data_IF_539754123365
#
_entry.id   IF_539754123365
#
_cell.length_a   1.000
_cell.length_b   1.000
_cell.length_c   1.000
_cell.angle_alpha   90.00
_cell.angle_beta   90.00
_cell.angle_gamma   90.00
#
_symmetry.space_group_name_H-M   'P 1'
#
loop_
_entity.id
_entity.type
_entity.pdbx_description
1 polymer ?
#
# COMPACT_ATOMS: atom_id res chain seq x y z
N UNK A 1 6.38 -11.95 13.14
CA UNK A 1 6.70 -10.57 12.73
C UNK A 1 6.77 -9.81 11.51
N UNK A 2 7.76 -9.53 10.95
CA UNK A 2 7.82 -8.91 9.67
C UNK A 2 7.34 -9.01 8.53
N UNK A 3 6.87 -10.58 8.00
CA UNK A 3 6.18 -11.02 7.03
C UNK A 3 5.36 -10.92 7.11
N UNK A 4 4.33 -10.91 8.50
CA UNK A 4 2.68 -10.56 8.34
C UNK A 4 2.62 -9.21 8.45
N UNK A 5 3.72 -8.04 8.97
CA UNK A 5 3.33 -6.74 8.78
C UNK A 5 3.17 -6.13 7.27
N UNK A 6 4.37 -7.30 6.71
CA UNK A 6 4.83 -6.63 5.09
C UNK A 6 2.90 -6.66 4.49
N UNK A 7 2.64 -7.99 4.53
CA UNK A 7 1.17 -8.41 4.04
C UNK A 7 0.13 -8.05 4.98
N UNK A 8 -0.12 -7.13 5.96
CA UNK A 8 -0.96 -6.17 6.13
C UNK A 8 -1.62 -7.02 7.26
N UNK A 9 -1.26 -8.40 7.81
CA UNK A 9 -1.41 -9.16 9.49
C UNK A 9 -1.21 -7.92 10.36
N UNK A 10 -1.53 -6.77 11.08
CA UNK A 10 -0.76 -5.83 11.40
C UNK A 10 -1.21 -6.81 13.10
N UNK A 11 -2.27 -6.67 13.36
CA UNK A 11 -2.85 -7.56 14.56
C UNK A 11 -1.87 -8.85 14.93
N UNK A 12 -1.16 -9.52 13.78
CA UNK A 12 -0.77 -10.81 13.84
C UNK A 12 0.47 -10.24 14.51
N UNK A 13 1.41 -9.75 13.48
CA UNK A 13 2.61 -9.08 13.68
C UNK A 13 2.91 -8.44 14.93
N UNK A 14 1.90 -7.93 15.57
CA UNK A 14 2.34 -6.68 16.85
C UNK A 14 1.88 -8.43 17.98
N UNK A 15 1.18 -9.05 17.64
CA UNK A 15 1.09 -10.36 18.77
C UNK A 15 2.21 -11.56 18.46
N UNK A 16 2.91 -11.47 17.75
CA UNK A 16 4.21 -11.90 17.37
C UNK A 16 5.23 -11.21 17.73
N UNK A 17 5.15 -9.96 17.75
CA UNK A 17 6.32 -9.21 19.04
C UNK A 17 6.12 -9.36 20.30
N UNK A 18 4.58 -9.71 20.83
CA UNK A 18 4.86 -9.83 22.38
C UNK A 18 5.17 -10.63 22.90
N UNK A 19 4.74 -11.98 21.90
CA UNK A 19 5.64 -13.04 22.12
C UNK A 19 7.19 -13.26 22.12
N UNK A 20 7.61 -12.56 20.99
CA UNK A 20 8.99 -12.88 21.31
C UNK A 20 9.29 -11.88 22.47
N UNK A 21 9.16 -10.94 22.94
CA UNK A 21 9.15 -10.49 23.51
C UNK A 21 9.11 -10.69 25.20
N UNK A 22 7.98 -11.48 25.21
CA UNK A 22 7.92 -11.89 26.51
C UNK A 22 9.33 -14.16 26.76
N UNK A 23 9.27 -14.07 25.31
CA UNK A 23 10.25 -15.52 25.49
C UNK A 23 11.97 -15.34 25.25
N UNK A 24 12.58 -14.20 24.25
CA UNK A 24 13.74 -14.07 24.01
C UNK A 24 13.75 -12.63 23.80
N UNK A 25 13.94 -11.67 24.73
CA UNK A 25 13.97 -9.66 24.80
C UNK A 25 14.73 -9.67 23.96
N UNK A 26 16.12 -10.84 23.68
CA UNK A 26 17.34 -10.02 22.86
C UNK A 26 17.41 -10.11 21.79
N UNK A 27 16.24 -10.97 21.34
CA UNK A 27 15.89 -11.10 19.19
C UNK A 27 14.77 -9.60 19.21
N UNK A 28 14.13 -8.63 20.35
CA UNK A 28 13.67 -7.36 19.79
C UNK A 28 14.63 -6.62 19.94
N UNK A 29 15.01 -5.86 18.98
CA UNK A 29 15.80 -4.72 18.67
C UNK A 29 14.73 -3.51 18.49
N UNK A 30 14.67 -2.36 19.05
CA UNK A 30 13.94 -0.98 19.10
C UNK A 30 13.14 -1.30 17.24
N UNK A 31 14.06 -1.34 16.47
CA UNK A 31 13.82 -1.75 15.10
C UNK A 31 12.46 -2.44 14.69
N UNK A 32 12.87 -3.74 15.18
CA UNK A 32 12.13 -5.10 15.19
C UNK A 32 10.70 -4.55 16.18
N UNK A 33 10.89 -3.54 16.72
CA UNK A 33 9.64 -2.96 17.76
C UNK A 33 8.58 -2.62 16.95
N UNK A 34 9.13 -1.39 16.27
CA UNK A 34 8.31 -0.49 15.08
C UNK A 34 8.29 -1.52 13.60
N UNK A 35 8.89 -2.24 14.03
CA UNK A 35 8.32 -3.15 11.91
C UNK A 35 9.37 -2.91 11.09
N UNK A 36 10.34 -2.48 11.48
CA UNK A 36 11.54 -1.63 10.57
C UNK A 36 12.61 -3.11 10.60
N UNK A 37 12.60 -3.55 8.98
CA UNK A 37 13.82 -4.50 8.62
C UNK A 37 15.06 -3.38 8.99
N UNK A 38 15.82 -3.89 9.38
CA UNK A 38 17.61 -3.08 9.21
C UNK A 38 18.08 -4.22 7.58
N UNK A 39 17.84 -3.36 6.15
CA UNK A 39 18.36 -3.70 5.29
C UNK A 39 20.15 -4.07 5.74
N UNK A 40 20.57 -5.36 5.58
CA UNK A 40 21.98 -5.64 5.39
C UNK A 40 22.36 -5.72 4.09
N UNK A 41 23.74 -4.84 4.54
CA UNK A 41 24.85 -4.85 3.10
C UNK A 41 24.90 -6.48 2.34
N UNK A 42 24.94 -7.48 2.99
CA UNK A 42 24.70 -9.02 2.05
C UNK A 42 23.11 -8.93 1.20
N UNK A 43 21.98 -8.28 1.76
CA UNK A 43 20.76 -8.41 0.97
C UNK A 43 20.42 -7.30 -0.01
N UNK A 44 21.76 -6.32 -0.13
CA UNK A 44 22.31 -5.74 -1.32
C UNK A 44 22.94 -6.46 -2.50
N UNK A 45 23.70 -7.04 -2.00
CA UNK A 45 24.87 -7.83 -2.76
C UNK A 45 24.49 -8.79 -3.64
N UNK A 46 23.38 -9.28 -3.97
CA UNK A 46 22.20 -10.08 -4.52
C UNK A 46 21.46 -9.54 -5.90
N UNK A 47 21.16 -7.73 -5.52
CA UNK A 47 20.50 -6.87 -6.50
C UNK A 47 22.11 -6.20 -6.89
N UNK A 48 23.22 -6.44 -6.65
CA UNK A 48 24.43 -5.03 -7.04
C UNK A 48 24.70 -5.53 -8.37
N UNK A 49 24.53 -6.72 -9.11
CA UNK A 49 24.48 -7.30 -10.60
C UNK A 49 23.34 -6.69 -11.56
N UNK A 50 22.49 -6.22 -10.84
CA UNK A 50 21.75 -5.66 -11.84
C UNK A 50 21.63 -3.88 -11.61
N UNK A 51 22.44 -3.05 -11.28
CA UNK A 51 22.32 -1.83 -10.70
C UNK A 51 23.85 -1.12 -10.93
N UNK A 52 24.30 -1.28 -11.69
CA UNK A 52 26.06 -0.85 -11.83
C UNK A 52 26.43 0.90 -12.36
N UNK A 53 25.11 1.27 -12.26
CA UNK A 53 24.62 3.09 -12.83
C UNK A 53 23.74 3.76 -12.48
N UNK A 54 23.71 3.64 -11.26
CA UNK A 54 22.16 4.39 -10.68
C UNK A 54 23.12 5.13 -9.21
N UNK A 55 22.70 6.56 -8.96
CA UNK A 55 23.10 7.32 -7.70
C UNK A 55 22.31 6.83 -6.86
N UNK A 56 23.24 6.92 -5.46
CA UNK A 56 22.16 6.51 -4.25
C UNK A 56 20.86 7.56 -3.95
N UNK A 57 20.94 8.57 -4.53
CA UNK A 57 19.59 9.20 -4.29
C UNK A 57 18.59 8.59 -4.66
N UNK A 58 18.75 7.69 -6.43
CA UNK A 58 17.92 6.82 -7.37
C UNK A 58 17.16 6.10 -6.19
N UNK A 59 17.76 5.56 -5.43
CA UNK A 59 16.78 4.36 -4.37
C UNK A 59 15.90 4.92 -3.50
N UNK A 60 15.60 5.85 -3.51
CA UNK A 60 14.85 6.98 -2.52
C UNK A 60 13.31 6.96 -3.25
N UNK A 61 13.50 7.14 -4.39
CA UNK A 61 12.65 7.80 -5.30
C UNK A 61 12.34 7.02 -6.73
N UNK A 62 12.13 5.61 -6.72
CA UNK A 62 11.35 5.08 -8.12
C UNK A 62 10.28 5.38 -8.24
N UNK A 63 9.87 6.47 -9.31
CA UNK A 63 8.17 6.83 -9.77
C UNK A 63 8.01 5.95 -10.33
N UNK A 64 6.69 5.05 -10.22
CA UNK A 64 6.54 3.90 -10.96
C UNK A 64 4.97 4.83 -11.42
N UNK A 65 4.80 4.82 -13.11
CA UNK A 65 3.51 5.77 -13.56
C UNK A 65 2.67 3.97 -13.44
N UNK A 66 1.36 4.17 -13.51
CA UNK A 66 0.40 3.37 -13.30
C UNK A 66 -0.94 3.80 -14.18
N UNK A 67 -1.43 3.28 -15.28
CA UNK A 67 -2.98 3.32 -15.42
C UNK A 67 -4.19 2.32 -14.92
N UNK A 68 -4.94 2.73 -15.24
CA UNK A 68 -6.15 2.33 -15.07
C UNK A 68 -6.18 0.70 -15.35
N UNK A 69 -6.30 -0.14 -15.24
CA UNK A 69 -5.79 -1.83 -15.27
C UNK A 69 -4.41 -2.10 -16.01
N UNK A 70 -3.71 -1.51 -15.53
CA UNK A 70 -2.12 -1.92 -15.85
C UNK A 70 -1.85 -3.37 -15.78
N UNK A 71 -0.97 -4.18 -16.62
CA UNK A 71 -0.15 -4.49 -15.83
C UNK A 71 0.94 -5.30 -16.96
N UNK A 72 1.45 -4.20 -17.26
CA UNK A 72 2.91 -3.80 -17.85
C UNK A 72 3.91 -4.00 -16.66
N UNK A 73 3.27 -4.00 -15.25
CA UNK A 73 4.56 -3.77 -14.44
C UNK A 73 4.91 -5.77 -14.22
N UNK A 74 6.62 -5.72 -14.46
CA UNK A 74 6.90 -6.82 -14.21
C UNK A 74 6.49 -7.22 -12.66
N UNK A 75 5.93 -7.35 -11.96
CA UNK A 75 5.46 -7.35 -10.41
C UNK A 75 3.89 -7.18 -10.27
N UNK A 76 3.45 -7.08 -11.69
CA UNK A 76 1.68 -6.99 -11.87
C UNK A 76 0.84 -8.10 -10.89
N UNK A 77 1.34 -9.62 -11.05
CA UNK A 77 0.63 -10.67 -10.43
C UNK A 77 0.42 -10.40 -8.45
N UNK A 78 1.49 -10.00 -8.25
CA UNK A 78 1.60 -9.52 -6.61
C UNK A 78 1.12 -8.22 -6.19
N UNK A 79 0.82 -7.16 -7.00
CA UNK A 79 0.46 -5.83 -7.17
C UNK A 79 -0.97 -6.65 -7.45
N UNK A 80 -1.79 -7.34 -7.97
CA UNK A 80 -3.03 -7.86 -8.38
C UNK A 80 -3.23 -8.85 -6.34
N UNK A 81 -2.54 -9.69 -6.47
CA UNK A 81 -2.35 -10.47 -5.27
C UNK A 81 -3.12 -9.64 -4.45
N UNK A 82 -2.03 -8.48 -3.83
CA UNK A 82 -2.19 -7.91 -2.88
C UNK A 82 -3.39 -7.23 -2.25
N UNK A 83 -3.69 -6.58 -3.68
CA UNK A 83 -4.99 -5.93 -3.93
C UNK A 83 -6.18 -6.40 -3.92
N UNK A 84 -6.23 -7.90 -3.74
CA UNK A 84 -7.20 -8.92 -3.86
C UNK A 84 -7.47 -9.24 -2.10
N UNK A 85 -6.09 -9.28 -1.72
CA UNK A 85 -6.26 -9.53 -0.19
C UNK A 85 -6.73 -7.75 0.33
N UNK A 86 -6.13 -6.71 -0.13
CA UNK A 86 -6.85 -5.73 0.72
C UNK A 86 -8.42 -5.37 0.66
N UNK A 87 -8.77 -5.96 -0.55
CA UNK A 87 -10.41 -5.83 -1.13
C UNK A 87 -11.32 -6.47 -0.04
N UNK A 88 -10.74 -8.26 0.45
CA UNK A 88 -11.14 -8.96 1.00
C UNK A 88 -11.33 -8.00 2.25
N UNK A 89 -10.07 -8.17 2.81
CA UNK A 89 -9.97 -7.20 4.64
C UNK A 89 -11.05 -5.80 4.60
N UNK A 90 -10.84 -4.93 2.97
CA UNK A 90 -11.96 -4.00 3.03
C UNK A 90 -12.98 -4.33 3.44
N UNK A 91 -13.52 -5.36 2.12
CA UNK A 91 -14.88 -5.95 2.89
C UNK A 91 -15.64 -6.03 3.91
N UNK A 92 -14.42 -6.85 4.84
CA UNK A 92 -15.21 -7.53 6.20
C UNK A 92 -14.99 -6.47 7.33
N UNK A 93 -14.63 -5.38 6.84
CA UNK A 93 -14.70 -4.37 8.02
C UNK A 93 -15.17 -3.00 7.14
N UNK A 94 -16.62 -3.31 6.39
CA UNK A 94 -17.50 -2.96 5.77
C UNK A 94 -17.65 -1.47 4.81
N UNK A 95 -16.51 -1.78 4.00
CA UNK A 95 -16.20 -1.33 2.56
C UNK A 95 -16.99 -1.63 1.43
N UNK A 96 -17.95 -0.96 1.40
CA UNK A 96 -18.91 -1.40 -0.40
C UNK A 96 -18.46 -0.43 -1.24
N UNK A 97 -17.76 -1.01 -2.72
CA UNK A 97 -17.70 -0.41 -3.83
C UNK A 97 -18.78 0.20 -4.45
N UNK A 98 -18.50 1.67 -4.49
CA UNK A 98 -19.56 2.22 -5.42
C UNK A 98 -19.13 2.31 -6.68
N UNK A 99 -19.80 1.44 -7.29
CA UNK A 99 -19.47 1.44 -9.06
C UNK A 99 -20.22 2.10 -9.99
N UNK A 100 -21.15 2.92 -9.40
CA UNK A 100 -21.07 4.56 -10.20
C UNK A 100 -19.96 5.51 -10.52
N UNK A 101 -18.70 5.28 -10.15
CA UNK A 101 -17.53 5.88 -10.00
C UNK A 101 -17.01 4.62 -11.76
N UNK A 102 -17.62 3.87 -12.20
CA UNK A 102 -17.25 3.46 -13.14
C UNK A 102 -18.50 3.48 -14.72
N UNK A 103 -17.87 4.24 -15.61
CA UNK A 103 -19.10 5.18 -16.33
C UNK A 103 -19.10 3.85 -17.76
N UNK A 104 -18.60 2.71 -17.47
CA UNK A 104 -18.26 1.71 -18.32
C UNK A 104 -20.08 1.05 -18.21
N UNK A 105 -20.69 0.62 -19.21
CA UNK A 105 -22.19 0.12 -19.02
C UNK A 105 -21.47 -1.06 -19.43
N UNK A 106 -21.12 -2.09 -18.03
CA UNK A 106 -20.74 -3.21 -17.90
C UNK A 106 -21.69 -3.89 -16.76
N UNK A 107 -21.64 -5.15 -16.40
CA UNK A 107 -22.33 -5.82 -15.17
C UNK A 107 -21.84 -5.33 -13.98
N UNK A 108 -22.50 -5.56 -13.33
CA UNK A 108 -21.69 -4.80 -11.53
C UNK A 108 -20.56 -5.88 -10.84
N UNK A 109 -20.31 -6.61 -11.50
CA UNK A 109 -19.03 -7.57 -11.36
C UNK A 109 -17.88 -7.21 -11.47
N UNK A 110 -18.12 -6.98 -12.81
CA UNK A 110 -16.96 -6.32 -13.73
C UNK A 110 -16.55 -4.65 -13.31
N UNK A 111 -17.92 -4.23 -12.95
CA UNK A 111 -17.38 -2.58 -12.61
C UNK A 111 -16.45 -2.72 -11.11
N UNK A 112 -16.94 -4.20 -10.20
CA UNK A 112 -15.97 -3.82 -8.85
C UNK A 112 -14.97 -3.92 -9.49
N UNK A 113 -14.34 -5.21 -10.05
CA UNK A 113 -13.62 -5.44 -10.49
C UNK A 113 -11.89 -4.26 -11.34
N UNK A 114 -13.18 -3.26 -12.02
CA UNK A 114 -11.82 -2.16 -12.81
C UNK A 114 -12.25 -1.19 -11.64
N UNK A 115 -12.87 -0.82 -10.77
CA UNK A 115 -12.35 -0.27 -9.78
C UNK A 115 -11.53 -0.95 -8.72
N UNK A 116 -11.08 -1.95 -8.51
CA UNK A 116 -9.77 -2.75 -8.17
C UNK A 116 -8.58 -2.36 -8.84
N UNK A 117 -9.19 -1.90 -9.91
CA UNK A 117 -7.82 -1.76 -10.79
C UNK A 117 -7.32 -0.20 -11.54
N UNK A 118 -8.08 0.62 -10.44
CA UNK A 118 -7.47 2.32 -10.50
C UNK A 118 -6.12 2.37 -10.36
N UNK A 119 -5.63 3.60 -10.64
CA UNK A 119 -4.04 3.70 -11.18
C UNK A 119 -3.74 3.85 -9.46
N UNK A 120 -4.59 4.55 -8.30
CA UNK A 120 -4.50 5.11 -7.12
C UNK A 120 -3.81 3.70 -6.42
N UNK A 121 -5.13 2.44 -6.43
CA UNK A 121 -4.19 1.41 -5.75
C UNK A 121 -3.60 0.98 -6.15
N UNK A 122 -2.99 0.00 -7.33
CA UNK A 122 -1.92 0.10 -8.24
C UNK A 122 -0.50 0.31 -7.37
N UNK A 123 -0.55 2.15 -7.21
CA UNK A 123 0.61 2.64 -6.84
C UNK A 123 0.05 2.67 -5.62
N UNK A 124 -0.82 2.57 -4.78
CA UNK A 124 -0.86 2.28 -3.38
C UNK A 124 0.13 0.88 -3.12
N UNK A 125 -0.72 0.10 -3.69
CA UNK A 125 -0.22 -2.13 -3.54
C UNK A 125 1.18 -1.81 -4.04
N UNK A 126 1.87 -1.08 -5.27
CA UNK A 126 2.71 -0.95 -5.12
C UNK A 126 4.20 -0.58 -4.28
N UNK A 127 3.55 0.68 -3.68
CA UNK A 127 3.86 1.83 -2.96
C UNK A 127 4.30 0.60 -1.43
N UNK A 128 3.49 -0.11 -1.14
CA UNK A 128 3.16 -1.16 0.15
C UNK A 128 4.70 -2.10 -0.09
N UNK A 129 4.71 -2.59 -1.09
CA UNK A 129 5.70 -3.69 -1.32
C UNK A 129 7.02 -3.24 -1.46
N UNK A 130 6.80 -1.84 -2.04
CA UNK A 130 8.65 -1.52 -2.53
C UNK A 130 8.85 -0.69 -0.95
N UNK A 131 8.23 0.08 0.54
CA UNK A 131 8.37 0.38 1.12
C UNK A 131 8.53 -0.27 2.75
N UNK A 132 9.51 -0.13 3.77
CA UNK A 132 9.19 0.05 4.98
C UNK A 132 7.67 -0.03 5.69
N UNK A 133 7.75 -1.64 6.63
CA UNK A 133 6.24 -1.32 7.43
C UNK A 133 5.92 0.00 8.02
N UNK A 134 4.78 0.33 7.81
CA UNK A 134 4.74 1.51 9.02
C UNK A 134 5.25 3.07 8.34
N UNK A 135 6.27 2.77 7.48
CA UNK A 135 6.09 4.22 6.41
C UNK A 135 5.19 5.16 6.11
N UNK A 136 5.47 6.38 5.94
CA UNK A 136 4.38 7.00 5.43
C UNK A 136 4.57 6.85 3.95
N UNK A 137 3.13 6.82 3.13
CA UNK A 137 3.00 6.49 1.67
C UNK A 137 3.18 7.60 0.87
N UNK A 138 4.04 7.86 -0.26
CA UNK A 138 3.32 9.08 -0.98
C UNK A 138 2.44 8.80 -1.91
N UNK A 139 1.93 9.09 -3.25
CA UNK A 139 0.67 9.07 -4.19
C UNK A 139 0.65 10.02 -4.71
N UNK A 140 1.18 10.41 -6.17
CA UNK A 140 0.56 11.64 -6.77
C UNK A 140 -0.11 11.29 -8.17
N UNK A 141 -1.41 12.09 -8.07
CA UNK A 141 -2.09 11.45 -9.59
C UNK A 141 -2.27 12.95 -10.40
N UNK A 142 -2.60 13.12 -11.39
CA UNK A 142 -2.66 13.98 -12.21
C UNK A 142 -4.12 14.49 -12.33
N UNK A 143 -5.06 13.18 -12.10
CA UNK A 143 -6.34 13.45 -12.10
C UNK A 143 -6.90 13.70 -10.68
N UNK A 144 -7.80 13.69 -10.85
CA UNK A 144 -8.98 13.98 -9.39
C UNK A 144 -8.92 12.85 -8.99
N UNK A 145 -8.79 12.47 -7.51
CA UNK A 145 -8.87 11.26 -7.10
C UNK A 145 -10.84 10.47 -7.42
N UNK A 146 -11.19 9.95 -7.44
CA UNK A 146 -12.39 9.00 -6.97
C UNK A 146 -13.22 9.16 -6.12
N UNK A 147 -14.28 9.11 -6.13
CA UNK A 147 -14.94 9.11 -4.69
C UNK A 147 -14.74 7.48 -4.02
N UNK A 148 -14.58 6.44 -5.16
CA UNK A 148 -14.62 5.49 -4.30
C UNK A 148 -13.30 4.83 -4.28
N UNK A 149 -12.34 5.40 -4.95
CA UNK A 149 -10.86 5.58 -4.79
C UNK A 149 -10.47 6.16 -3.43
N UNK A 150 -11.01 7.27 -3.10
CA UNK A 150 -10.45 7.73 -2.09
C UNK A 150 -11.25 7.04 -0.44
N UNK A 151 -12.84 6.66 -0.49
CA UNK A 151 -13.25 5.90 0.08
C UNK A 151 -12.00 4.76 0.53
N UNK A 152 -11.68 3.94 -0.19
CA UNK A 152 -10.97 3.05 -0.83
C UNK A 152 -9.27 3.05 0.35
N UNK A 153 -8.90 4.16 0.13
CA UNK A 153 -7.33 4.49 0.70
C UNK A 153 -8.19 4.81 2.48
N UNK A 154 -9.30 5.45 2.23
CA UNK A 154 -9.44 5.62 3.81
C UNK A 154 -9.51 4.27 4.31
N UNK A 155 -10.01 3.10 4.15
CA UNK A 155 -9.80 1.87 4.74
C UNK A 155 -9.13 0.96 4.64
N UNK A 156 -7.79 1.32 3.44
CA UNK A 156 -6.62 0.80 3.27
C UNK A 156 -5.70 1.20 4.61
N UNK A 157 -5.83 2.42 4.98
CA UNK A 157 -5.04 3.32 5.86
C UNK A 157 -5.14 2.40 7.48
N UNK A 158 -6.24 2.37 7.61
CA UNK A 158 -6.71 1.47 8.91
C UNK A 158 -6.29 -0.40 8.81
N UNK A 159 -6.30 -0.77 7.71
CA UNK A 159 -5.55 -2.30 7.65
C UNK A 159 -4.02 -2.24 7.45
N UNK A 160 -3.56 -0.94 6.73
CA UNK A 160 -2.13 -1.13 6.85
C UNK A 160 -1.50 -0.61 8.10
N UNK A 161 -2.21 0.30 8.78
CA UNK A 161 -2.06 0.79 9.55
C UNK A 161 -0.49 1.86 9.35
N UNK A 162 -0.95 2.63 7.94
CA UNK A 162 -0.30 3.62 7.74
C UNK A 162 -0.93 5.04 7.22
N UNK A 163 0.06 5.37 7.33
CA UNK A 163 -0.65 7.28 6.75
C UNK A 163 -0.02 7.26 5.49
N UNK A 164 -0.89 7.35 4.23
CA UNK A 164 -0.90 7.28 3.46
C UNK A 164 -1.26 8.92 2.89
N UNK A 165 -0.19 9.50 2.03
CA UNK A 165 -0.42 11.25 1.44
C UNK A 165 -0.68 10.86 -0.16
N UNK A 166 -1.92 11.45 -0.07
CA UNK A 166 -1.73 11.62 -1.75
C UNK A 166 -2.10 13.08 -2.19
N UNK A 167 -1.72 13.40 -3.12
CA UNK A 167 -1.79 14.43 -3.64
C UNK A 167 -2.44 13.96 -5.14
N UNK A 168 -3.32 15.13 -5.44
CA UNK A 168 -4.35 14.71 -6.95
C UNK A 168 -3.65 16.17 -7.74
N UNK A 169 -4.62 15.92 -8.83
CA UNK A 169 -4.95 17.49 -9.70
C UNK A 169 -5.54 19.03 -8.69
N UNK A 170 -6.22 18.54 -7.67
CA UNK A 170 -6.72 19.82 -6.46
C UNK A 170 -6.26 19.94 -5.37
N UNK A 171 -5.81 19.07 -5.10
CA UNK A 171 -5.16 19.18 -3.08
C UNK A 171 -4.85 18.04 -2.81
N UNK A 172 -3.84 18.03 -1.32
CA UNK A 172 -3.35 16.49 -0.58
C UNK A 172 -5.00 16.14 0.22
N UNK A 173 -4.43 15.08 0.00
CA UNK A 173 -5.09 14.43 0.86
C UNK A 173 -4.40 13.55 2.08
N UNK A 174 -4.95 13.15 2.64
CA UNK A 174 -4.00 12.79 4.28
C UNK A 174 -4.65 11.73 5.05
N UNK A 175 -4.55 10.28 4.25
CA UNK A 175 -5.26 9.08 5.09
C UNK A 175 -4.51 8.39 6.17
N UNK A 176 -5.66 8.64 7.20
CA UNK A 176 -4.83 8.08 8.37
C UNK A 176 -6.34 7.44 9.30
N UNK A 177 -5.74 6.42 9.73
CA UNK A 177 -6.77 5.83 11.07
C UNK A 177 -8.34 5.57 10.23
N UNK A 178 -8.68 5.56 8.83
CA UNK A 178 -9.62 5.23 8.49
C UNK A 178 -10.60 7.02 8.13
N UNK A 179 -9.73 7.90 8.44
CA UNK A 179 -10.47 8.94 7.89
C UNK A 179 -9.22 9.78 7.22
N UNK A 180 -9.53 10.97 6.32
CA UNK A 180 -9.49 12.16 4.99
C UNK A 180 -9.36 13.33 5.70
N UNK A 181 -8.17 13.89 5.67
CA UNK A 181 -7.98 15.59 6.13
C UNK A 181 -8.87 16.35 5.47
N UNK A 182 -9.18 16.07 3.97
CA UNK A 182 -10.37 16.83 2.90
C UNK A 182 -11.63 16.50 3.84
N UNK A 183 -12.09 15.85 4.60
CA UNK A 183 -13.61 15.38 5.02
C UNK A 183 -14.37 15.58 3.74
N UNK A 184 -14.39 14.51 2.95
CA UNK A 184 -14.84 13.62 1.63
C UNK A 184 -15.13 14.62 1.22
N UNK A 185 -14.31 15.97 0.51
CA UNK A 185 -14.50 16.55 -0.62
C UNK A 185 -14.17 15.89 -1.86
N UNK A 186 -13.37 15.02 -2.09
CA UNK A 186 -12.44 14.25 -2.82
C UNK A 186 -12.18 15.17 -4.00
#
# INVERSE_FOLDING_TARGET
MNFCRIHGHTVLGDRCAELVELLDPSRVNEQSRVGLVPIKASDLAGEKKKLSGQNPLDVWSRVYEYRAGDRSHPNHEKIYTLLGGLQRQMKDIGYMPETKFVLHDIDQETKEEALMAHSERLAAAQGFMNSPARSTLRIIKNLRVCGDCHNALKFISTIVGREIIARDAKRFHHFKDGLCSCKDYW
#
